data_IF_767191119064
#
_entry.id   IF_767191119064
#
_cell.length_a   1.000
_cell.length_b   1.000
_cell.length_c   1.000
_cell.angle_alpha   90.00
_cell.angle_beta   90.00
_cell.angle_gamma   90.00
#
_symmetry.space_group_name_H-M   'P 1'
#
loop_
_entity.id
_entity.type
_entity.pdbx_description
1 polymer ?
#
# COMPACT_ATOMS: atom_id res chain seq x y z
N UNK A 1 -27.52 -8.61 30.83
CA UNK A 1 -27.86 -8.63 29.16
C UNK A 1 -26.59 -7.73 28.59
N UNK A 2 -25.64 -8.58 28.40
CA UNK A 2 -24.32 -8.77 27.88
C UNK A 2 -24.49 -8.02 26.45
N UNK A 3 -24.44 -6.83 26.39
CA UNK A 3 -24.22 -6.11 24.95
C UNK A 3 -23.44 -6.93 24.21
N UNK A 4 -24.26 -7.56 22.92
CA UNK A 4 -23.21 -8.62 21.83
C UNK A 4 -22.65 -7.12 21.14
N UNK A 5 -21.39 -7.18 21.45
CA UNK A 5 -20.30 -6.28 20.98
C UNK A 5 -20.24 -6.89 19.12
N UNK A 6 -20.97 -6.25 18.17
CA UNK A 6 -20.63 -6.85 17.10
C UNK A 6 -19.70 -6.81 16.26
N UNK A 7 -18.91 -7.63 16.14
CA UNK A 7 -17.93 -7.84 15.68
C UNK A 7 -17.78 -7.81 14.09
N UNK A 8 -17.81 -6.64 13.82
CA UNK A 8 -18.20 -6.88 12.53
C UNK A 8 -18.07 -4.96 11.21
N UNK A 9 -17.24 -4.41 12.36
CA UNK A 9 -16.10 -3.45 11.63
C UNK A 9 -14.60 -4.33 12.26
N UNK A 10 -14.25 -4.81 11.14
CA UNK A 10 -12.23 -5.02 11.17
C UNK A 10 -12.30 -3.15 11.58
N UNK A 11 -11.73 -3.10 12.53
CA UNK A 11 -10.88 -1.58 12.55
C UNK A 11 -9.75 -2.23 11.71
N UNK A 12 -9.84 -2.04 10.17
CA UNK A 12 -8.96 -2.72 9.35
C UNK A 12 -7.68 -1.74 9.39
N UNK A 13 -6.65 -1.93 9.98
CA UNK A 13 -5.48 -1.06 9.81
C UNK A 13 -4.71 -2.12 8.33
N UNK A 14 -5.16 -3.24 8.31
CA UNK A 14 -4.66 -4.01 7.34
C UNK A 14 -5.57 -3.39 5.89
N UNK A 15 -6.62 -3.08 6.15
CA UNK A 15 -7.52 -2.76 4.63
C UNK A 15 -6.90 -1.05 4.50
N UNK A 16 -6.74 -0.49 5.17
CA UNK A 16 -6.29 1.27 4.87
C UNK A 16 -5.15 1.00 4.49
N UNK A 17 -3.89 -0.20 4.77
CA UNK A 17 -2.75 -0.09 4.13
C UNK A 17 -2.88 -1.03 2.28
N UNK A 18 -3.81 -1.25 2.60
CA UNK A 18 -4.26 -2.55 1.12
C UNK A 18 -4.50 -1.13 0.44
N UNK A 19 -5.78 -0.51 0.79
CA UNK A 19 -6.18 0.66 -0.33
C UNK A 19 -5.06 1.97 -0.13
N UNK A 20 -4.54 2.03 0.79
CA UNK A 20 -3.05 2.57 0.19
C UNK A 20 -1.63 2.10 -1.10
N UNK A 21 -2.09 0.79 -0.67
CA UNK A 21 -0.80 -0.05 -1.68
C UNK A 21 -1.68 0.17 -3.26
N UNK A 22 -2.73 0.07 -3.29
CA UNK A 22 -3.96 0.10 -4.89
C UNK A 22 -3.80 1.31 -5.27
N UNK A 23 -3.42 2.60 -4.32
CA UNK A 23 -3.23 3.76 -4.84
C UNK A 23 -2.16 3.91 -5.49
N UNK A 24 -1.09 3.59 -4.34
CA UNK A 24 0.19 3.69 -5.08
C UNK A 24 0.61 3.27 -6.50
N UNK A 25 0.32 1.69 -6.03
CA UNK A 25 0.49 1.12 -7.31
C UNK A 25 0.03 1.74 -8.62
N UNK A 26 -1.49 2.49 -9.09
CA UNK A 26 -1.73 2.61 -9.74
C UNK A 26 -0.98 3.83 -10.56
N UNK A 27 -0.56 4.78 -8.95
CA UNK A 27 -0.01 6.11 -9.36
C UNK A 27 1.35 5.71 -10.47
N UNK A 28 2.16 4.66 -9.84
CA UNK A 28 3.23 4.27 -10.47
C UNK A 28 3.73 4.48 -11.74
N UNK A 29 2.16 3.60 -12.39
CA UNK A 29 2.37 3.44 -13.55
C UNK A 29 1.98 4.92 -14.91
N UNK A 30 1.92 6.05 -13.30
CA UNK A 30 1.59 6.81 -14.54
C UNK A 30 2.73 7.93 -14.59
N UNK A 31 4.23 7.96 -13.61
CA UNK A 31 5.24 8.50 -13.41
C UNK A 31 6.03 8.43 -14.69
N UNK A 32 6.30 7.33 -15.39
CA UNK A 32 6.68 7.10 -16.88
C UNK A 32 6.13 8.48 -18.29
N UNK A 33 4.64 8.40 -17.78
CA UNK A 33 3.81 9.70 -18.31
C UNK A 33 4.67 11.00 -18.43
N UNK A 34 4.45 11.02 -17.00
CA UNK A 34 4.51 12.61 -16.61
C UNK A 34 6.46 13.05 -16.22
N UNK A 35 7.26 11.62 -16.85
CA UNK A 35 9.01 12.16 -16.85
C UNK A 35 8.95 12.65 -18.59
N UNK A 36 7.79 12.25 -19.33
CA UNK A 36 8.34 12.07 -20.93
C UNK A 36 7.31 13.11 -20.84
N UNK A 37 6.35 13.88 -19.94
CA UNK A 37 5.29 15.39 -20.97
C UNK A 37 6.96 16.61 -20.21
N UNK A 38 7.60 15.94 -19.01
CA UNK A 38 8.55 17.26 -18.48
C UNK A 38 9.65 17.13 -19.21
N UNK A 39 9.87 16.65 -20.60
CA UNK A 39 10.99 17.10 -21.67
C UNK A 39 11.70 17.76 -21.56
N UNK A 40 11.21 18.91 -21.16
CA UNK A 40 11.49 20.28 -21.58
C UNK A 40 12.13 21.10 -20.59
N UNK A 41 12.09 20.16 -19.33
CA UNK A 41 12.48 20.77 -17.90
C UNK A 41 13.08 19.93 -16.85
N UNK A 42 14.21 20.28 -17.05
CA UNK A 42 15.28 19.20 -16.38
C UNK A 42 14.58 19.07 -14.61
N UNK A 43 14.11 19.89 -14.25
CA UNK A 43 14.08 20.15 -12.76
C UNK A 43 12.53 18.76 -12.42
N UNK A 44 11.46 19.69 -13.43
CA UNK A 44 10.76 18.36 -13.12
C UNK A 44 10.45 16.98 -13.11
N UNK A 45 11.40 16.53 -14.40
CA UNK A 45 12.31 15.34 -14.27
C UNK A 45 12.45 14.66 -13.21
N UNK A 46 13.66 15.41 -12.73
CA UNK A 46 14.03 14.86 -11.40
C UNK A 46 13.15 14.47 -10.04
N UNK A 47 12.17 15.87 -9.90
CA UNK A 47 11.09 15.94 -8.69
C UNK A 47 10.01 14.89 -9.57
N UNK A 48 9.74 14.56 -10.21
CA UNK A 48 9.42 13.08 -10.99
C UNK A 48 9.67 11.70 -10.49
N UNK A 49 11.33 11.65 -10.53
CA UNK A 49 11.92 10.80 -10.49
C UNK A 49 11.94 10.27 -9.07
N UNK A 50 12.17 11.62 -8.09
CA UNK A 50 12.41 11.17 -6.51
C UNK A 50 10.61 10.74 -6.03
N UNK A 51 10.16 11.34 -6.96
CA UNK A 51 8.17 11.19 -6.29
C UNK A 51 8.25 9.29 -6.37
N UNK A 52 8.44 9.15 -7.64
CA UNK A 52 8.55 7.57 -7.91
C UNK A 52 8.91 7.04 -7.24
N UNK A 53 10.23 7.47 -7.24
CA UNK A 53 11.48 6.46 -6.23
C UNK A 53 10.47 6.21 -4.81
N UNK A 54 9.95 7.23 -4.36
CA UNK A 54 9.12 7.64 -3.01
C UNK A 54 8.59 6.71 -2.75
N UNK A 55 7.47 6.47 -3.92
CA UNK A 55 6.32 5.58 -3.93
C UNK A 55 6.82 4.35 -3.79
N UNK A 56 7.17 4.13 -4.81
CA UNK A 56 7.93 2.59 -4.89
C UNK A 56 8.74 1.81 -3.52
N UNK A 57 9.42 2.79 -2.60
CA UNK A 57 9.73 2.40 -1.46
C UNK A 57 8.50 2.79 -0.74
N UNK A 58 7.69 3.27 -0.19
CA UNK A 58 6.56 3.26 0.31
C UNK A 58 5.92 1.71 0.13
N UNK A 59 5.40 1.26 -0.97
CA UNK A 59 4.86 0.08 -1.43
C UNK A 59 5.01 -0.96 -1.00
N UNK A 60 6.59 -0.65 -1.47
CA UNK A 60 7.29 -1.82 -0.89
C UNK A 60 7.24 -2.20 1.05
N UNK A 61 7.56 -1.29 1.55
CA UNK A 61 7.14 -0.99 2.98
C UNK A 61 5.39 -1.34 3.50
N UNK A 62 5.04 -1.38 2.56
CA UNK A 62 3.21 -1.32 2.97
C UNK A 62 3.15 -2.88 2.84
N UNK A 63 3.94 -3.57 1.61
CA UNK A 63 3.52 -5.11 1.07
C UNK A 63 3.90 -5.95 1.65
N UNK A 64 4.98 -5.65 2.50
CA UNK A 64 6.20 -6.30 3.23
C UNK A 64 5.41 -6.73 4.39
N UNK A 65 4.65 -5.45 5.06
CA UNK A 65 3.91 -5.60 6.26
C UNK A 65 2.77 -6.23 6.02
N UNK A 66 1.94 -6.03 5.34
CA UNK A 66 0.13 -6.76 4.50
C UNK A 66 0.79 -8.50 4.96
N UNK A 67 2.55 -8.63 4.22
CA UNK A 67 2.73 -10.06 3.67
C UNK A 67 2.58 -10.34 5.60
N UNK A 68 3.02 -9.79 6.39
CA UNK A 68 3.16 -10.49 8.21
C UNK A 68 2.11 -10.58 8.51
N UNK A 69 0.63 -9.97 8.32
CA UNK A 69 -0.44 -9.75 8.63
C UNK A 69 -1.48 -11.04 8.17
N UNK A 70 -1.00 -11.93 6.82
CA UNK A 70 -1.35 -12.78 6.54
C UNK A 70 -0.82 -13.88 6.86
N UNK A 71 0.71 -14.05 6.41
CA UNK A 71 1.54 -15.14 7.37
C UNK A 71 0.73 -15.38 8.83
N UNK A 72 0.72 -14.58 9.81
CA UNK A 72 0.33 -14.72 10.97
C UNK A 72 -1.44 -15.69 10.82
N UNK A 73 -2.25 -14.63 10.10
CA UNK A 73 -3.53 -15.20 10.04
C UNK A 73 -3.60 -16.53 9.09
N UNK A 74 -2.33 -17.12 8.99
CA UNK A 74 -2.94 -18.63 8.28
C UNK A 74 -2.27 -19.53 9.56
N UNK A 75 -0.93 -18.52 10.36
CA UNK A 75 -0.62 -19.93 11.18
C UNK A 75 -1.64 -19.88 12.22
N UNK A 76 -2.56 -18.97 12.45
CA UNK A 76 -3.44 -18.72 13.54
C UNK A 76 -4.46 -20.11 13.30
N UNK A 77 -5.17 -19.96 12.06
CA UNK A 77 -5.94 -21.47 11.56
C UNK A 77 -5.64 -22.24 11.60
N UNK A 78 -4.21 -22.38 11.17
CA UNK A 78 -3.71 -24.21 11.15
C UNK A 78 -3.53 -24.89 12.75
N UNK A 79 -3.45 -23.33 13.43
CA UNK A 79 -3.01 -23.81 15.11
C UNK A 79 -4.35 -24.28 15.89
N UNK A 80 -5.55 -23.58 15.62
CA UNK A 80 -7.07 -23.77 15.91
C UNK A 80 -7.75 -25.60 15.25
N UNK A 81 -7.22 -25.54 14.26
CA UNK A 81 -7.87 -27.04 13.40
C UNK A 81 -7.52 -27.88 13.93
#
# INVERSE_FOLDING_TARGET
MLRKEDLTMLRNDAYDLMETASVLSKGLHRYTTFQKDAKSCPQCQQLWTYMRQTDEEQLKRILMHLKQHFDKEVEVKLASA
#
